data_IF_198432246857
#
_entry.id   IF_198432246857
#
_cell.length_a   1.000
_cell.length_b   1.000
_cell.length_c   1.000
_cell.angle_alpha   90.00
_cell.angle_beta   90.00
_cell.angle_gamma   90.00
#
_symmetry.space_group_name_H-M   'P 1'
#
loop_
_entity.id
_entity.type
_entity.pdbx_description
1 polymer ?
#
# COMPACT_ATOMS: atom_id res chain seq x y z
N UNK A 1 -3.08 25.57 0.40
CA UNK A 1 -4.39 25.58 -0.62
C UNK A 1 -4.33 23.57 -0.79
N UNK A 2 -5.12 22.85 -0.42
CA UNK A 2 -4.81 21.49 -0.65
C UNK A 2 -5.33 21.05 -1.63
N UNK A 3 -4.77 20.58 -3.06
CA UNK A 3 -6.03 19.90 -3.78
C UNK A 3 -6.11 18.53 -4.01
N UNK A 4 -7.09 18.06 -3.82
CA UNK A 4 -7.22 16.30 -4.63
C UNK A 4 -6.55 15.91 -5.44
N UNK A 5 -5.57 15.49 -5.54
CA UNK A 5 -5.17 15.29 -7.37
C UNK A 5 -5.99 13.69 -8.03
N UNK A 6 -5.98 12.92 -6.86
CA UNK A 6 -6.55 11.98 -7.32
C UNK A 6 -7.63 10.98 -6.19
N UNK A 7 -8.50 10.57 -6.18
CA UNK A 7 -8.97 9.27 -5.33
C UNK A 7 -8.76 8.18 -5.82
N UNK A 8 -8.19 7.22 -4.55
CA UNK A 8 -7.85 5.86 -5.16
C UNK A 8 -8.56 5.02 -3.83
N UNK A 9 -9.75 3.89 -4.84
CA UNK A 9 -10.36 2.69 -4.55
C UNK A 9 -9.08 1.67 -3.85
N UNK A 10 -8.72 1.72 -2.65
CA UNK A 10 -8.01 0.56 -2.54
C UNK A 10 -8.77 -1.05 -2.63
N UNK A 11 -10.01 -1.02 -2.50
CA UNK A 11 -10.48 -2.44 -2.78
C UNK A 11 -10.61 -3.09 -1.68
N UNK A 12 -10.10 -2.82 0.13
CA UNK A 12 -10.14 -3.25 0.74
C UNK A 12 -11.48 -4.06 1.52
N UNK A 13 -11.75 -4.81 2.07
CA UNK A 13 -12.93 -5.42 2.70
C UNK A 13 -12.82 -4.87 4.25
N UNK A 14 -12.08 -3.96 4.44
CA UNK A 14 -12.05 -3.50 6.06
C UNK A 14 -11.20 -2.75 6.10
N UNK A 15 -10.73 -2.13 7.22
CA UNK A 15 -10.35 -0.96 7.80
C UNK A 15 -8.42 -0.59 7.50
N UNK A 16 -8.30 0.36 6.82
CA UNK A 16 -7.69 0.66 6.14
C UNK A 16 -6.63 1.38 7.08
N UNK A 17 -5.33 0.80 7.70
CA UNK A 17 -4.42 0.50 9.22
C UNK A 17 -3.27 1.83 9.02
N UNK A 18 -2.55 1.98 7.57
CA UNK A 18 -1.97 2.40 6.94
C UNK A 18 -1.80 2.38 5.52
N UNK A 19 -0.47 3.57 4.70
CA UNK A 19 -0.78 3.79 3.66
C UNK A 19 0.32 4.80 3.19
N UNK A 20 1.33 3.82 2.40
CA UNK A 20 2.98 4.44 2.26
C UNK A 20 2.98 4.88 0.84
N UNK A 21 3.72 5.90 0.26
CA UNK A 21 3.53 5.66 -1.00
C UNK A 21 5.54 5.29 -0.94
N UNK A 22 5.99 5.01 -2.44
CA UNK A 22 7.68 4.68 -2.70
C UNK A 22 8.44 6.08 -2.79
N UNK A 23 9.40 6.23 -2.56
CA UNK A 23 10.62 6.89 -2.62
C UNK A 23 10.04 7.95 -4.02
N UNK A 24 9.90 7.46 -5.24
CA UNK A 24 9.45 8.15 -6.30
C UNK A 24 7.78 8.32 -6.55
N UNK A 25 7.26 8.48 -5.73
CA UNK A 25 5.72 8.45 -5.85
C UNK A 25 4.65 7.82 -6.48
N UNK A 26 5.28 6.89 -7.30
CA UNK A 26 4.51 6.49 -8.75
C UNK A 26 3.95 5.29 -7.70
N UNK A 27 4.23 4.37 -6.40
CA UNK A 27 3.45 3.28 -6.28
C UNK A 27 3.24 3.53 -4.71
N UNK A 28 1.95 3.05 -4.35
CA UNK A 28 1.28 3.23 -3.13
C UNK A 28 0.84 1.68 -2.33
N UNK A 29 2.07 1.54 -1.47
CA UNK A 29 0.95 0.49 -0.67
C UNK A 29 0.48 0.62 0.35
N UNK A 30 -0.81 -0.17 0.25
CA UNK A 30 -1.95 -0.13 1.46
C UNK A 30 -1.77 -1.03 2.65
N UNK A 31 -2.51 -1.56 3.86
CA UNK A 31 -2.74 -2.29 4.62
C UNK A 31 -4.08 -2.60 4.98
N UNK A 32 -4.38 -3.42 5.19
CA UNK A 32 -5.71 -3.60 6.12
C UNK A 32 -5.97 -4.53 7.25
N UNK A 33 -7.01 -4.31 7.98
CA UNK A 33 -7.48 -5.30 8.48
C UNK A 33 -7.82 -6.60 8.38
N UNK A 34 -8.09 -6.49 6.49
CA UNK A 34 -8.35 -8.15 5.46
C UNK A 34 -6.65 -8.73 5.65
N UNK A 35 -6.29 -8.63 6.22
CA UNK A 35 -5.09 -9.68 6.39
C UNK A 35 -4.05 -9.21 5.16
N UNK A 36 -4.83 -8.59 4.16
CA UNK A 36 -4.08 -7.84 2.74
C UNK A 36 -2.74 -6.58 2.93
N UNK A 37 -2.00 -6.85 2.18
CA UNK A 37 -0.94 -5.96 1.79
C UNK A 37 -1.10 -5.62 0.28
N UNK A 38 -1.94 -4.66 -0.51
CA UNK A 38 -2.45 -3.72 -1.50
C UNK A 38 -0.80 -3.31 -2.29
N UNK A 39 -0.35 -3.40 -3.23
CA UNK A 39 0.36 -2.38 -4.38
C UNK A 39 -0.42 -2.05 -5.36
N UNK A 40 -0.83 -0.38 -5.35
CA UNK A 40 -1.40 0.25 -6.34
C UNK A 40 -0.35 1.02 -7.22
N UNK A 41 -0.02 1.05 -8.43
CA UNK A 41 0.91 1.43 -9.26
C UNK A 41 -0.05 2.65 -10.12
N UNK A 42 0.59 4.40 -9.61
CA UNK A 42 -0.10 5.26 -10.08
C UNK A 42 0.62 6.17 -11.18
N UNK A 43 -0.01 5.94 -12.07
CA UNK A 43 0.52 6.42 -14.01
C UNK A 43 -0.41 6.91 -14.24
N UNK A 44 -0.34 8.08 -14.68
CA UNK A 44 -0.92 8.94 -15.17
C UNK A 44 -2.66 9.52 -14.95
N UNK A 45 -2.49 9.13 -13.39
CA UNK A 45 -4.19 9.28 -13.33
C UNK A 45 -4.93 7.85 -13.44
N UNK A 46 -4.65 6.76 -13.31
CA UNK A 46 -4.75 5.45 -13.60
C UNK A 46 -4.01 4.56 -12.38
N UNK A 47 -5.10 4.16 -11.30
CA UNK A 47 -4.25 3.18 -10.63
C UNK A 47 -4.88 2.11 -10.97
N UNK A 48 -3.43 1.18 -10.97
CA UNK A 48 -3.43 -0.42 -11.04
C UNK A 48 -3.52 -1.36 -10.06
N UNK A 49 -4.09 -2.11 -9.46
CA UNK A 49 -3.39 -2.91 -8.59
C UNK A 49 -2.43 -4.06 -9.44
N UNK A 50 -0.85 -3.76 -9.00
CA UNK A 50 -0.30 -4.35 -9.25
C UNK A 50 0.02 -6.09 -8.65
N UNK A 51 0.14 -5.62 -7.15
CA UNK A 51 -0.08 -6.67 -6.29
C UNK A 51 -0.72 -7.33 -4.85
N UNK A 52 -1.50 -8.29 -4.53
CA UNK A 52 -2.10 -8.37 -3.46
C UNK A 52 -1.32 -9.56 -2.67
N UNK A 53 -0.85 -8.99 -1.90
CA UNK A 53 -0.21 -9.59 -0.28
C UNK A 53 -0.64 -10.27 0.84
N UNK A 54 -0.92 -11.93 0.46
CA UNK A 54 -1.66 -12.31 1.44
C UNK A 54 -0.98 -13.33 2.00
N UNK A 55 -0.32 -13.08 3.23
CA UNK A 55 0.57 -13.97 3.78
C UNK A 55 0.60 -13.97 5.84
N UNK A 56 -0.41 -12.83 6.67
CA UNK A 56 -0.28 -12.58 7.73
C UNK A 56 -1.73 -13.22 7.95
N UNK A 57 -1.72 -13.56 9.28
CA UNK A 57 -2.81 -14.66 9.84
C UNK A 57 -3.80 -13.52 10.62
N UNK A 58 -2.80 -12.02 10.58
CA UNK A 58 -4.01 -11.05 11.46
C UNK A 58 -4.25 -10.06 11.06
N UNK A 59 -4.14 -8.89 11.01
CA UNK A 59 -4.35 -7.99 11.07
C UNK A 59 -3.40 -6.91 10.59
N UNK A 60 -3.02 -6.36 9.76
CA UNK A 60 -1.87 -5.64 8.88
C UNK A 60 -1.74 -4.21 9.27
N UNK A 61 -0.97 -3.63 10.47
CA UNK A 61 -1.23 -2.08 10.93
C UNK A 61 -0.35 -0.80 10.43
N UNK A 62 0.58 -1.44 9.44
CA UNK A 62 2.23 -0.70 9.44
C UNK A 62 2.63 -1.57 8.19
N UNK A 63 2.78 -0.53 6.99
CA UNK A 63 3.32 -1.09 6.09
C UNK A 63 4.78 -0.03 5.45
N UNK A 64 5.99 -0.40 5.04
CA UNK A 64 6.92 0.58 5.09
C UNK A 64 7.85 0.61 3.52
N UNK A 65 8.24 1.06 3.02
CA UNK A 65 8.79 0.65 1.79
C UNK A 65 10.59 1.26 1.98
N UNK A 66 11.46 0.24 1.52
CA UNK A 66 12.64 0.51 1.80
C UNK A 66 13.45 1.54 0.69
N UNK A 67 14.41 1.89 1.09
CA UNK A 67 15.27 2.99 -0.14
C UNK A 67 15.33 1.97 -1.71
N UNK A 68 15.30 3.08 -2.23
CA UNK A 68 15.37 2.48 -3.64
C UNK A 68 16.79 1.44 -4.22
N UNK A 69 17.83 2.13 -3.69
CA UNK A 69 18.66 1.05 -3.32
C UNK A 69 19.20 -0.20 -3.12
N UNK A 70 18.09 -0.38 -2.48
CA UNK A 70 18.13 -2.04 -1.83
C UNK A 70 17.40 -2.93 -2.81
N UNK A 71 16.41 -2.16 -3.70
CA UNK A 71 15.04 -2.90 -4.70
C UNK A 71 14.05 -2.80 -4.20
N UNK A 72 13.36 -3.20 -5.13
CA UNK A 72 11.67 -2.79 -4.40
C UNK A 72 10.95 -4.60 -3.30
N UNK A 73 11.73 -3.61 -1.90
CA UNK A 73 11.62 -4.36 -0.80
C UNK A 73 10.33 -3.41 0.22
N UNK A 74 9.52 -4.68 0.76
CA UNK A 74 8.26 -3.74 1.19
C UNK A 74 8.16 -4.25 2.92
N UNK A 75 8.19 -3.49 3.88
CA UNK A 75 7.84 -4.05 5.31
C UNK A 75 6.49 -4.06 5.42
N UNK A 76 5.89 -5.06 6.30
CA UNK A 76 4.60 -5.11 6.46
C UNK A 76 4.72 -6.10 8.14
N UNK A 77 4.36 -5.22 9.50
CA UNK A 77 3.68 -5.37 10.46
C UNK A 77 2.41 -6.17 10.70
N UNK A 78 2.04 -7.07 11.55
CA UNK A 78 0.62 -8.44 11.67
C UNK A 78 0.65 -7.49 13.32
N UNK A 79 -0.82 -8.07 13.79
CA UNK A 79 -1.15 -8.47 14.75
C UNK A 79 -0.27 -10.14 15.24
N UNK A 80 0.16 -10.40 14.51
CA UNK A 80 0.59 -12.05 14.53
C UNK A 80 1.63 -11.80 15.32
#
# INVERSE_FOLDING_TARGET
>A
MVSVLNSVDTGHEDMIHDAEMDYYGLRLATCSSDNSVKIFDLKNGSQSLVADLKGHGGPVWQVAWAHPKFGNIIASCSYD
#
